data_IF_731611064514
#
_entry.id   IF_731611064514
#
_cell.length_a   1.000
_cell.length_b   1.000
_cell.length_c   1.000
_cell.angle_alpha   90.00
_cell.angle_beta   90.00
_cell.angle_gamma   90.00
#
_symmetry.space_group_name_H-M   'P 1'
#
loop_
_entity.id
_entity.type
_entity.pdbx_description
1 polymer ?
#
# COMPACT_ATOMS: atom_id res chain seq x y z
N UNK A 1 -10.26 4.05 34.88
CA UNK A 1 -9.19 3.97 33.99
C UNK A 1 -8.33 1.79 33.95
N UNK A 2 -8.64 2.05 33.03
CA UNK A 2 -8.62 0.25 32.29
C UNK A 2 -6.90 0.70 31.87
N UNK A 3 -6.10 0.29 32.81
CA UNK A 3 -4.65 0.13 32.44
C UNK A 3 -4.61 -1.38 31.56
N UNK A 4 -3.39 -1.68 30.81
CA UNK A 4 -2.75 -2.67 29.93
C UNK A 4 -3.61 -3.06 28.70
N UNK A 5 -3.13 -2.53 27.61
CA UNK A 5 -3.18 -2.95 26.33
C UNK A 5 -1.61 -3.79 26.20
N UNK A 6 -1.79 -4.82 26.89
CA UNK A 6 -0.95 -5.87 26.43
C UNK A 6 -1.39 -6.25 25.27
N UNK A 7 -0.68 -5.96 24.51
CA UNK A 7 -0.22 -6.28 22.89
C UNK A 7 0.25 -8.01 24.00
N UNK A 8 -1.15 -9.04 23.37
CA UNK A 8 -0.48 -10.27 24.12
C UNK A 8 0.35 -10.45 22.58
N UNK A 9 0.98 -11.93 22.83
CA UNK A 9 1.87 -12.64 21.51
C UNK A 9 1.00 -12.84 20.65
N UNK A 10 0.24 -11.64 19.53
CA UNK A 10 -0.19 -12.47 18.27
C UNK A 10 1.49 -13.31 17.71
N UNK A 11 1.39 -14.23 17.55
CA UNK A 11 2.34 -14.96 16.82
C UNK A 11 3.09 -14.15 15.72
N UNK A 12 4.17 -13.51 16.07
CA UNK A 12 4.56 -12.68 15.22
C UNK A 12 4.92 -13.92 14.33
N UNK A 13 4.86 -13.09 12.53
CA UNK A 13 4.98 -14.54 11.43
C UNK A 13 6.30 -14.95 11.85
N UNK A 14 6.78 -15.81 11.42
CA UNK A 14 8.68 -16.79 11.52
C UNK A 14 9.29 -15.44 10.56
N UNK A 15 8.64 -14.77 10.04
CA UNK A 15 9.75 -14.36 9.05
C UNK A 15 10.06 -12.86 9.79
N UNK A 16 9.52 -12.07 10.74
CA UNK A 16 9.52 -10.87 11.78
C UNK A 16 10.92 -11.30 12.27
N UNK A 17 10.96 -12.45 12.95
CA UNK A 17 11.94 -12.25 13.55
C UNK A 17 13.32 -12.94 13.07
N UNK A 18 13.13 -13.70 11.95
CA UNK A 18 14.28 -13.88 10.43
C UNK A 18 15.08 -12.47 10.01
N UNK A 19 13.92 -11.16 9.76
CA UNK A 19 14.27 -9.90 9.33
C UNK A 19 14.39 -8.92 10.44
N UNK A 20 14.06 -9.33 11.85
CA UNK A 20 15.03 -8.53 13.23
C UNK A 20 14.09 -7.20 12.98
N UNK A 21 12.62 -7.50 12.58
CA UNK A 21 11.56 -6.65 12.73
C UNK A 21 11.62 -5.79 14.15
N UNK A 22 11.46 -7.14 14.87
CA UNK A 22 10.92 -6.44 16.24
C UNK A 22 11.82 -5.85 16.90
N UNK A 23 13.32 -5.74 16.71
CA UNK A 23 14.11 -5.31 17.27
C UNK A 23 14.16 -3.65 16.93
N UNK A 24 13.77 -3.42 15.40
CA UNK A 24 13.45 -2.07 14.96
C UNK A 24 12.20 -1.53 15.67
N UNK A 25 11.25 -2.24 15.53
CA UNK A 25 10.13 -1.63 16.37
C UNK A 25 10.37 -1.17 17.73
N UNK A 26 11.27 -2.20 18.74
CA UNK A 26 11.40 -1.39 20.11
C UNK A 26 11.93 -0.04 19.83
N UNK A 27 12.91 -0.18 18.71
CA UNK A 27 13.66 1.34 18.63
C UNK A 27 12.68 2.76 18.61
N UNK A 28 11.19 2.12 18.34
CA UNK A 28 10.68 2.86 17.78
C UNK A 28 10.21 3.37 16.10
N UNK A 29 10.12 2.50 15.78
CA UNK A 29 11.06 2.72 13.89
C UNK A 29 9.96 1.71 13.69
N UNK A 30 8.74 2.28 13.32
CA UNK A 30 7.66 1.61 12.51
C UNK A 30 7.15 2.16 11.55
N UNK A 31 7.88 3.11 10.82
CA UNK A 31 7.49 3.86 9.34
C UNK A 31 6.75 5.18 9.14
N UNK A 32 6.65 5.94 10.23
CA UNK A 32 6.53 6.92 10.61
C UNK A 32 6.59 8.07 9.48
N UNK A 33 5.74 8.32 8.62
CA UNK A 33 6.23 9.65 7.94
C UNK A 33 6.68 9.11 6.76
N UNK A 34 6.48 7.49 6.15
CA UNK A 34 7.36 7.18 4.95
C UNK A 34 5.74 7.12 4.31
N UNK A 35 5.75 6.60 3.11
CA UNK A 35 5.09 6.88 1.61
C UNK A 35 5.65 5.28 1.07
N UNK A 36 4.64 4.28 1.00
CA UNK A 36 4.90 2.95 0.30
C UNK A 36 3.84 3.22 -1.09
N UNK A 37 4.38 3.31 -2.18
CA UNK A 37 3.53 2.85 -3.46
C UNK A 37 3.82 1.22 -3.94
N UNK A 38 2.03 0.94 -3.66
CA UNK A 38 2.66 -0.44 -4.66
C UNK A 38 1.78 -0.14 -6.52
N UNK A 39 2.49 -1.02 -7.30
CA UNK A 39 1.91 -1.30 -8.45
C UNK A 39 1.74 -2.81 -8.35
N UNK A 40 0.70 -3.49 -8.42
CA UNK A 40 -0.30 -4.68 -8.49
C UNK A 40 -1.29 -4.73 -9.07
N UNK A 41 -2.13 -5.81 -8.78
CA UNK A 41 -3.36 -5.93 -9.42
C UNK A 41 -4.71 -5.08 -8.74
N UNK A 42 -3.98 -3.81 -7.48
CA UNK A 42 -5.04 -2.92 -7.24
C UNK A 42 -5.11 -3.55 -5.60
N UNK A 43 -6.01 -2.70 -5.33
CA UNK A 43 -5.80 -2.91 -3.51
C UNK A 43 -7.45 -2.61 -3.11
N UNK A 44 -7.72 -3.43 -2.20
CA UNK A 44 -9.38 -3.53 -1.59
C UNK A 44 -9.20 -2.31 -0.54
N UNK A 45 -9.28 -0.69 -0.73
CA UNK A 45 -8.68 -0.10 0.06
C UNK A 45 -9.67 0.18 1.43
N UNK A 46 -10.38 -0.58 1.40
CA UNK A 46 -11.95 -0.45 2.74
C UNK A 46 -11.19 -1.40 3.70
N UNK A 47 -10.41 -2.75 3.56
CA UNK A 47 -10.06 -3.32 4.36
C UNK A 47 -9.18 -3.00 5.41
N UNK A 48 -9.75 -3.60 6.40
CA UNK A 48 -9.67 -3.34 8.07
C UNK A 48 -7.93 -2.65 8.78
N UNK A 49 -7.15 -4.12 8.09
CA UNK A 49 -5.67 -3.54 8.26
C UNK A 49 -5.20 -2.57 7.46
N UNK A 50 -5.65 -1.73 6.31
CA UNK A 50 -4.92 -0.95 5.09
C UNK A 50 -5.63 -0.07 5.43
N UNK A 51 -7.22 0.64 5.34
CA UNK A 51 -8.00 1.58 5.18
C UNK A 51 -7.58 3.06 5.87
N UNK A 52 -7.06 2.66 6.94
CA UNK A 52 -6.54 3.27 7.85
C UNK A 52 -4.71 4.67 7.38
N UNK A 53 -4.07 3.56 6.88
CA UNK A 53 -3.23 4.35 6.39
C UNK A 53 -3.19 4.52 4.48
N UNK A 54 -4.39 4.46 4.24
CA UNK A 54 -4.38 5.08 2.58
C UNK A 54 -4.04 6.54 2.92
N UNK A 55 -3.59 7.09 2.09
CA UNK A 55 -3.38 8.21 2.03
C UNK A 55 -4.97 9.00 1.30
N UNK A 56 -5.47 8.36 0.67
CA UNK A 56 -6.75 9.33 0.08
C UNK A 56 -7.00 9.97 -1.23
N UNK A 57 -7.16 9.01 -2.24
CA UNK A 57 -7.56 9.72 -3.53
C UNK A 57 -7.65 11.09 -4.23
N UNK A 58 -8.06 11.72 -3.22
CA UNK A 58 -8.17 13.22 -2.91
C UNK A 58 -6.57 13.70 -2.78
N UNK A 59 -5.61 12.64 -2.01
CA UNK A 59 -4.15 13.03 -1.76
C UNK A 59 -2.82 12.32 -2.99
N UNK A 60 -3.88 11.93 -3.99
CA UNK A 60 -2.80 11.37 -5.19
C UNK A 60 -2.50 9.83 -4.80
N UNK A 61 -3.69 9.18 -4.12
CA UNK A 61 -3.50 7.82 -3.66
C UNK A 61 -3.71 6.83 -4.73
N UNK A 62 -4.25 7.34 -5.57
CA UNK A 62 -4.43 6.02 -6.59
C UNK A 62 -4.97 6.26 -8.57
N UNK A 63 -4.28 5.40 -8.53
CA UNK A 63 -4.33 5.38 -9.76
C UNK A 63 -5.05 4.04 -10.85
N UNK A 64 -6.14 3.96 -11.54
CA UNK A 64 -6.34 2.82 -12.34
C UNK A 64 -6.02 3.39 -14.06
N UNK A 65 -5.75 2.70 -15.09
CA UNK A 65 -5.34 2.78 -15.69
C UNK A 65 -6.74 2.22 -17.17
N UNK A 66 -7.00 1.14 -16.05
CA UNK A 66 -7.76 0.52 -16.97
C UNK A 66 -9.31 1.56 -16.80
N UNK A 67 -9.54 2.12 -15.69
CA UNK A 67 -10.81 1.84 -15.92
C UNK A 67 -10.91 3.75 -15.81
N UNK A 68 -9.97 4.43 -15.03
CA UNK A 68 -10.10 5.39 -13.88
C UNK A 68 -11.15 5.45 -12.71
N UNK A 69 -11.17 4.26 -11.44
CA UNK A 69 -11.97 4.00 -11.01
C UNK A 69 -11.11 5.08 -9.96
N UNK A 70 -12.04 5.66 -9.44
CA UNK A 70 -12.57 7.07 -8.32
C UNK A 70 -11.28 6.32 -6.87
N UNK A 71 -11.59 5.29 -6.48
CA UNK A 71 -11.23 4.72 -5.44
C UNK A 71 -10.11 3.35 -5.15
N UNK A 72 -9.44 3.04 -4.72
CA UNK A 72 -8.43 1.76 -5.02
C UNK A 72 -9.73 0.46 -5.09
N UNK A 73 -9.34 -0.26 -5.78
CA UNK A 73 -9.95 -1.21 -5.89
C UNK A 73 -8.94 -2.66 -6.32
N UNK A 74 -9.67 -3.86 -6.37
CA UNK A 74 -8.83 -4.91 -7.43
C UNK A 74 -10.24 -5.82 -8.14
N UNK A 75 -10.06 -6.19 -9.13
CA UNK A 75 -11.11 -7.42 -9.84
C UNK A 75 -11.09 -8.29 -8.76
N UNK A 76 -12.12 -9.09 -8.90
CA UNK A 76 -13.15 -10.25 -8.46
C UNK A 76 -11.86 -11.12 -7.86
N UNK A 77 -11.52 -11.67 -6.99
CA UNK A 77 -10.55 -12.56 -6.25
C UNK A 77 -9.47 -12.06 -6.51
N UNK A 78 -8.79 -10.94 -7.25
CA UNK A 78 -7.59 -10.84 -7.38
C UNK A 78 -7.14 -10.02 -5.87
N UNK A 79 -6.47 -10.67 -5.03
CA UNK A 79 -6.38 -10.34 -3.71
C UNK A 79 -4.39 -10.08 -3.45
N UNK A 80 -3.66 -10.25 -4.64
CA UNK A 80 -2.16 -10.20 -4.51
C UNK A 80 -1.77 -8.71 -4.15
N UNK A 81 -2.35 -7.63 -4.95
CA UNK A 81 -1.88 -6.41 -4.27
C UNK A 81 -2.69 -6.04 -2.81
N UNK A 82 -3.30 -6.41 -2.43
CA UNK A 82 -3.75 -6.31 -1.49
C UNK A 82 -3.24 -6.99 0.18
N UNK A 83 -2.45 -8.37 -0.25
CA UNK A 83 -1.73 -8.87 0.55
C UNK A 83 0.14 -8.63 0.20
N UNK A 84 0.25 -7.82 -1.02
CA UNK A 84 1.37 -7.06 -1.36
C UNK A 84 1.43 -6.31 -0.23
N UNK A 85 0.81 -4.72 -0.31
CA UNK A 85 0.96 -4.13 0.41
C UNK A 85 0.64 -4.07 1.76
N UNK A 86 -0.51 -5.25 2.05
CA UNK A 86 -0.31 -5.57 3.55
C UNK A 86 0.61 -6.11 4.17
N UNK A 87 1.45 -6.98 3.64
CA UNK A 87 2.89 -7.33 4.54
C UNK A 87 3.53 -6.33 4.71
N UNK A 88 3.01 -5.24 3.72
CA UNK A 88 4.27 -4.04 4.17
C UNK A 88 4.29 -2.97 5.45
N UNK A 89 2.75 -2.74 5.06
CA UNK A 89 1.83 -1.39 5.96
C UNK A 89 0.29 -1.83 6.84
N UNK A 90 0.42 -3.08 6.55
CA UNK A 90 -0.64 -3.99 7.39
C UNK A 90 -0.74 -3.73 8.68
N UNK A 91 -1.66 -2.80 9.54
CA UNK A 91 -1.15 -2.73 10.86
C UNK A 91 -1.97 -3.40 11.49
N UNK A 92 -2.45 -3.36 12.88
CA UNK A 92 -2.59 -4.81 14.56
C UNK A 92 -1.15 -5.62 13.74
N UNK A 93 -0.12 -5.28 13.97
CA UNK A 93 1.13 -6.12 13.64
C UNK A 93 1.25 -7.23 12.40
N UNK A 94 0.52 -6.45 11.36
CA UNK A 94 0.62 -7.66 10.38
C UNK A 94 1.79 -7.12 9.01
N UNK A 95 2.02 -5.78 9.54
CA UNK A 95 2.59 -5.37 8.32
C UNK A 95 4.02 -5.39 8.86
N UNK A 96 5.03 -4.89 8.22
CA UNK A 96 6.48 -4.76 8.74
C UNK A 96 6.61 -2.95 9.11
N UNK A 97 6.01 -2.21 8.40
CA UNK A 97 5.93 -0.80 8.57
C UNK A 97 4.64 -0.24 9.07
N UNK A 98 3.57 -0.73 10.04
CA UNK A 98 2.65 -0.40 10.25
C UNK A 98 2.44 0.99 10.22
N UNK A 99 2.72 1.77 10.44
CA UNK A 99 2.52 3.16 10.69
C UNK A 99 3.24 3.85 9.02
N UNK A 100 3.51 2.96 8.26
CA UNK A 100 3.83 3.60 7.19
C UNK A 100 2.09 4.12 6.65
N UNK A 101 2.51 5.16 5.49
CA UNK A 101 0.90 5.70 4.61
C UNK A 101 1.38 4.56 3.06
N UNK A 102 0.14 4.26 2.65
CA UNK A 102 0.44 3.94 0.85
C UNK A 102 -0.61 4.66 0.27
N UNK A 103 -0.03 4.64 -0.99
CA UNK A 103 -0.75 4.65 -2.38
C UNK A 103 -0.70 3.77 -3.19
N UNK A 104 -1.49 3.24 -4.04
CA UNK A 104 -1.34 2.14 -5.54
C UNK A 104 -1.75 2.36 -6.83
N UNK A 105 -0.97 1.98 -7.90
CA UNK A 105 -1.69 1.95 -9.09
C UNK A 105 -1.86 0.54 -9.32
N UNK A 106 -2.74 0.06 -10.42
CA UNK A 106 -3.47 -1.13 -10.79
C UNK A 106 -3.03 -0.85 -11.88
N UNK A 107 -2.05 -2.47 -12.22
CA UNK A 107 -1.05 -2.85 -13.41
C UNK A 107 -2.00 -3.84 -14.01
N UNK A 108 -2.60 -4.95 -13.38
CA UNK A 108 -2.97 -6.26 -13.75
C UNK A 108 -4.53 -5.87 -14.44
N UNK A 109 -4.75 -6.57 -15.27
CA UNK A 109 -6.46 -6.50 -15.58
C UNK A 109 -7.21 -7.50 -15.22
N UNK A 110 -8.45 -7.93 -15.57
CA UNK A 110 -9.58 -9.26 -14.79
C UNK A 110 -8.87 -10.34 -15.07
N UNK A 111 -8.03 -10.53 -16.27
CA UNK A 111 -7.82 -11.80 -16.76
C UNK A 111 -6.27 -12.39 -15.84
N UNK A 112 -5.85 -11.36 -15.15
CA UNK A 112 -4.42 -11.25 -14.16
C UNK A 112 -3.25 -11.39 -15.61
N UNK A 113 -3.83 -10.30 -16.61
CA UNK A 113 -2.56 -10.18 -17.32
C UNK A 113 -1.72 -8.85 -16.87
N UNK A 114 -0.30 -8.60 -16.74
CA UNK A 114 0.23 -7.48 -17.10
C UNK A 114 -0.05 -6.45 -18.52
N UNK A 115 -0.31 -5.60 -18.49
CA UNK A 115 -0.17 -4.37 -19.37
C UNK A 115 1.30 -3.40 -19.81
N UNK A 116 1.90 -3.47 -20.63
CA UNK A 116 3.05 -2.59 -20.57
C UNK A 116 2.95 -1.28 -20.17
N UNK A 117 2.18 -0.58 -20.97
CA UNK A 117 1.92 1.02 -21.22
C UNK A 117 1.43 0.54 -19.97
N UNK A 118 0.21 -0.23 -19.07
CA UNK A 118 -0.34 0.15 -17.75
C UNK A 118 0.89 0.51 -16.46
N UNK A 119 2.04 -0.70 -16.70
CA UNK A 119 3.14 -0.58 -15.98
C UNK A 119 4.01 0.30 -16.16
N UNK A 120 3.96 1.07 -17.08
CA UNK A 120 4.78 1.93 -17.80
C UNK A 120 3.79 3.92 -17.13
N UNK A 121 2.92 3.43 -17.19
CA UNK A 121 1.51 4.77 -16.60
C UNK A 121 1.29 4.38 -15.26
N UNK A 122 1.88 3.78 -14.36
CA UNK A 122 1.77 3.36 -13.53
C UNK A 122 3.25 3.72 -12.42
N UNK A 123 4.35 3.60 -13.00
CA UNK A 123 5.52 3.81 -12.86
C UNK A 123 6.19 5.56 -13.04
N UNK A 124 4.90 6.19 -14.08
CA UNK A 124 4.93 8.02 -14.31
C UNK A 124 4.29 8.09 -13.10
N UNK A 125 2.99 7.31 -12.53
CA UNK A 125 1.95 8.35 -11.24
C UNK A 125 2.85 7.79 -9.99
N UNK A 126 4.01 6.82 -9.94
CA UNK A 126 5.01 7.29 -9.26
C UNK A 126 5.48 7.95 -8.42
N UNK A 127 6.55 8.05 -10.19
CA UNK A 127 7.56 9.33 -10.04
C UNK A 127 6.88 10.42 -9.93
N UNK A 128 5.82 11.40 -10.56
CA UNK A 128 4.38 12.52 -10.23
C UNK A 128 3.36 12.00 -11.06
N UNK A 129 3.00 11.77 -9.35
CA UNK A 129 1.48 11.34 -9.27
C UNK A 129 0.30 12.51 -10.15
N UNK A 130 -0.44 12.14 -10.33
CA UNK A 130 -2.37 12.76 -10.69
C UNK A 130 -2.93 12.51 -10.14
N UNK A 131 -4.10 13.47 -10.17
CA UNK A 131 -5.63 13.16 -10.12
C UNK A 131 -5.93 11.78 -10.42
N UNK A 132 -6.86 11.02 -10.70
CA UNK A 132 -7.04 9.87 -10.73
C UNK A 132 -7.71 9.54 -12.43
N UNK A 133 -7.61 10.69 -12.91
CA UNK A 133 -8.52 10.75 -14.34
C UNK A 133 -7.24 11.25 -15.00
N UNK A 134 -5.63 11.02 -14.45
CA UNK A 134 -4.77 11.15 -15.27
C UNK A 134 -4.08 13.00 -15.06
N UNK A 135 -4.62 13.51 -15.15
CA UNK A 135 -4.59 14.94 -14.89
C UNK A 135 -3.94 15.69 -13.38
N UNK A 136 -3.75 17.00 -13.61
CA UNK A 136 -3.48 17.62 -12.31
C UNK A 136 -2.00 17.21 -11.60
N UNK A 137 -1.09 16.98 -12.20
CA UNK A 137 0.52 16.35 -11.82
C UNK A 137 1.21 16.91 -10.49
N UNK A 138 1.34 16.46 -9.62
CA UNK A 138 2.10 16.74 -8.63
C UNK A 138 3.02 15.70 -8.23
N UNK A 139 4.42 16.09 -8.89
CA UNK A 139 5.31 15.51 -8.21
C UNK A 139 6.04 15.14 -6.68
N UNK A 140 5.41 16.32 -6.21
CA UNK A 140 6.27 16.27 -4.75
C UNK A 140 4.93 15.36 -3.80
N UNK A 141 4.35 14.80 -4.89
CA UNK A 141 3.00 13.43 -4.16
C UNK A 141 4.08 12.25 -4.15
N UNK A 142 5.37 12.17 -4.98
CA UNK A 142 5.48 10.67 -5.10
C UNK A 142 6.01 9.80 -4.00
N UNK A 143 5.85 8.76 -3.83
CA UNK A 143 5.98 7.59 -2.81
C UNK A 143 7.93 7.82 -2.13
N UNK A 144 8.29 7.37 -1.36
CA UNK A 144 9.42 7.43 -0.77
C UNK A 144 10.05 5.92 -1.29
N UNK A 145 8.97 5.04 -1.76
CA UNK A 145 9.14 3.88 -1.94
C UNK A 145 8.48 2.93 -2.63
N UNK A 146 9.07 2.50 -3.48
CA UNK A 146 7.96 1.92 -4.83
C UNK A 146 8.38 0.14 -4.96
N UNK A 147 7.11 -0.38 -4.46
CA UNK A 147 7.32 -1.88 -4.65
C UNK A 147 6.13 -2.41 -6.10
N UNK A 148 6.94 -3.35 -6.76
CA UNK A 148 6.38 -4.06 -7.93
C UNK A 148 6.46 -5.65 -7.79
N UNK A 149 5.70 -6.17 -7.56
CA UNK A 149 5.20 -8.16 -7.28
C UNK A 149 4.37 -8.67 -8.56
#
# INVERSE_FOLDING_TARGET
>A
MRNKTSIGPIALWPYFEKMGVEGVWELGIVGKGVLVGVIDTGVRGTHDALRENYIGTKNYGWFDPENLSKYPMAHRFQTHGTNSIGAVVGNNGLGVAPAAKWMACKAVDKDHMWHEDWVVACLQFMLCPTDYQGNNKNCSKAPHVITNS
#
